data_IF_864885012331
#
_entry.id   IF_864885012331
#
_cell.length_a   1.000
_cell.length_b   1.000
_cell.length_c   1.000
_cell.angle_alpha   90.00
_cell.angle_beta   90.00
_cell.angle_gamma   90.00
#
_symmetry.space_group_name_H-M   'P 1'
#
loop_
_entity.id
_entity.type
_entity.pdbx_description
1 polymer ?
#
# COMPACT_ATOMS: atom_id res chain seq x y z
N UNK A 1 13.57 -13.21 -7.16
CA UNK A 1 13.16 -14.27 -7.56
C UNK A 1 12.11 -14.40 -7.11
N UNK A 2 10.26 -14.51 -7.50
CA UNK A 2 9.33 -15.40 -6.72
C UNK A 2 9.52 -16.37 -6.77
N UNK A 3 9.44 -16.73 -5.28
CA UNK A 3 9.46 -18.56 -4.68
C UNK A 3 8.33 -19.09 -4.07
N UNK A 4 7.90 -19.99 -4.09
CA UNK A 4 7.17 -20.54 -2.75
C UNK A 4 8.35 -21.10 -1.64
N UNK A 5 8.30 -20.92 -0.67
CA UNK A 5 8.59 -21.08 0.88
C UNK A 5 7.88 -22.07 1.67
N UNK A 6 8.58 -23.13 1.95
CA UNK A 6 7.76 -24.06 3.39
C UNK A 6 7.90 -23.31 4.67
N UNK A 7 7.15 -23.22 5.35
CA UNK A 7 7.34 -22.41 6.35
C UNK A 7 7.01 -23.37 7.54
N UNK A 8 7.90 -23.64 8.46
CA UNK A 8 7.39 -24.42 10.00
C UNK A 8 7.02 -22.99 11.26
N UNK A 9 5.81 -23.59 12.02
CA UNK A 9 5.53 -22.44 13.07
C UNK A 9 4.97 -22.89 14.23
N UNK A 10 5.94 -22.51 14.96
CA UNK A 10 6.07 -22.95 16.49
C UNK A 10 5.71 -21.82 17.28
N UNK A 11 5.11 -22.45 18.37
CA UNK A 11 4.46 -21.19 19.05
C UNK A 11 4.27 -21.50 21.01
N UNK A 12 4.82 -21.45 21.86
CA UNK A 12 4.59 -20.92 23.12
C UNK A 12 4.32 -19.95 24.33
N UNK A 13 4.15 -19.86 25.26
CA UNK A 13 3.71 -18.84 26.27
C UNK A 13 5.11 -18.77 26.80
N UNK A 14 5.53 -17.52 27.01
CA UNK A 14 7.06 -17.03 27.69
C UNK A 14 6.75 -15.97 28.56
N UNK A 15 7.61 -16.56 30.08
CA UNK A 15 7.64 -15.34 30.80
C UNK A 15 9.06 -14.65 30.44
N UNK A 16 8.80 -12.95 30.28
CA UNK A 16 10.12 -12.55 30.26
C UNK A 16 10.22 -11.22 31.83
N UNK A 17 11.44 -11.89 31.91
CA UNK A 17 11.81 -11.14 33.26
C UNK A 17 12.24 -9.78 33.23
N UNK A 18 12.42 -9.13 33.80
CA UNK A 18 12.87 -7.75 33.77
C UNK A 18 14.69 -7.65 33.91
N UNK A 19 15.04 -6.94 33.05
CA UNK A 19 17.04 -6.73 33.16
C UNK A 19 17.24 -6.57 34.41
N UNK A 20 18.34 -7.45 34.87
CA UNK A 20 18.77 -7.25 35.84
C UNK A 20 19.68 -6.37 36.62
N UNK A 21 20.26 -5.51 35.15
CA UNK A 21 20.82 -4.12 35.12
C UNK A 21 20.22 -2.54 35.32
N UNK A 22 19.13 -2.87 35.46
CA UNK A 22 18.58 -1.40 35.46
C UNK A 22 18.42 -0.81 36.70
N UNK A 23 18.84 0.49 36.81
CA UNK A 23 18.79 1.02 38.21
C UNK A 23 17.36 1.16 38.81
N UNK A 24 17.60 0.30 40.24
CA UNK A 24 16.66 -0.32 40.85
C UNK A 24 15.21 0.52 41.50
N UNK A 25 15.39 1.69 40.65
CA UNK A 25 14.09 2.88 40.87
C UNK A 25 13.22 2.23 40.33
N UNK A 26 12.85 1.48 38.90
CA UNK A 26 11.52 1.19 38.45
C UNK A 26 11.63 -0.53 38.91
N UNK A 27 10.64 -0.88 40.05
CA UNK A 27 10.41 -2.50 40.00
C UNK A 27 9.65 -2.54 39.05
N UNK A 28 9.89 -3.16 37.77
CA UNK A 28 9.47 -4.04 36.50
C UNK A 28 8.75 -5.22 37.20
N UNK A 29 7.39 -5.90 36.73
CA UNK A 29 7.09 -7.12 36.84
C UNK A 29 7.34 -7.59 35.88
N UNK A 30 7.72 -9.49 35.83
CA UNK A 30 7.35 -9.82 34.92
C UNK A 30 6.47 -10.08 33.43
N UNK A 31 7.29 -10.19 32.25
CA UNK A 31 6.02 -9.94 31.30
C UNK A 31 5.06 -11.15 30.97
N UNK A 32 4.46 -11.72 30.90
CA UNK A 32 3.92 -13.05 30.03
C UNK A 32 2.95 -12.68 28.48
N UNK A 33 3.95 -13.51 27.59
CA UNK A 33 3.66 -13.07 26.33
C UNK A 33 3.37 -14.49 25.51
N UNK A 34 2.72 -14.04 24.40
CA UNK A 34 2.91 -15.56 23.66
C UNK A 34 4.17 -15.53 22.85
N UNK A 35 5.09 -16.45 22.18
CA UNK A 35 6.11 -16.82 21.55
C UNK A 35 5.49 -17.29 20.26
N UNK A 36 6.05 -17.06 18.90
CA UNK A 36 5.72 -17.43 17.73
C UNK A 36 7.10 -17.20 17.07
N UNK A 37 7.65 -18.49 16.96
CA UNK A 37 8.52 -19.08 15.61
C UNK A 37 8.32 -19.51 14.53
N UNK A 38 8.39 -18.49 13.31
CA UNK A 38 8.08 -19.21 11.86
C UNK A 38 9.62 -19.01 11.24
N UNK A 39 9.99 -20.42 10.39
CA UNK A 39 11.16 -20.74 10.41
C UNK A 39 10.91 -21.53 9.10
N UNK A 40 11.41 -21.11 7.69
CA UNK A 40 11.82 -21.62 6.55
C UNK A 40 12.46 -23.11 6.72
N UNK A 41 11.56 -23.83 5.81
CA UNK A 41 12.88 -25.80 5.58
C UNK A 41 12.80 -25.15 4.78
N UNK A 42 14.54 -26.17 4.37
CA UNK A 42 14.55 -26.44 3.08
C UNK A 42 14.99 -25.53 2.51
N UNK A 43 15.55 -23.50 3.05
CA UNK A 43 15.65 -22.50 1.97
C UNK A 43 16.94 -23.21 1.29
N UNK A 44 16.91 -22.55 0.13
CA UNK A 44 18.10 -22.52 -1.16
C UNK A 44 19.26 -22.42 -0.37
N UNK A 45 20.42 -22.74 -0.56
CA UNK A 45 21.73 -22.43 -0.21
C UNK A 45 22.38 -21.13 -0.14
N UNK A 46 21.61 -20.28 -1.25
CA UNK A 46 22.30 -19.15 -2.03
C UNK A 46 21.10 -18.46 -1.35
N UNK A 47 20.08 -18.27 -0.33
CA UNK A 47 18.96 -17.62 0.17
C UNK A 47 19.23 -17.41 1.27
N UNK A 48 18.98 -16.62 2.12
CA UNK A 48 18.91 -16.43 3.70
C UNK A 48 17.46 -16.60 4.02
N UNK A 49 17.43 -17.82 5.16
CA UNK A 49 15.93 -18.22 4.82
C UNK A 49 15.17 -17.21 5.79
N UNK A 50 13.85 -17.69 5.94
CA UNK A 50 13.08 -17.03 6.42
C UNK A 50 13.39 -17.22 8.06
N UNK A 51 13.30 -16.35 8.68
CA UNK A 51 13.13 -16.72 10.38
C UNK A 51 12.78 -15.77 11.06
N UNK A 52 11.55 -15.96 11.47
CA UNK A 52 11.12 -14.62 12.70
C UNK A 52 10.68 -15.09 13.59
N UNK A 53 11.11 -14.15 14.98
CA UNK A 53 10.91 -14.75 16.45
C UNK A 53 9.81 -13.43 16.93
N UNK A 54 8.28 -13.41 16.64
CA UNK A 54 7.55 -12.76 17.11
C UNK A 54 6.89 -12.76 18.14
N UNK A 55 6.87 -11.74 19.26
CA UNK A 55 6.07 -11.56 20.34
C UNK A 55 5.21 -10.89 20.34
N UNK A 56 3.86 -11.75 21.28
CA UNK A 56 2.47 -10.96 20.66
C UNK A 56 1.65 -11.50 22.24
N UNK A 57 1.25 -9.85 22.96
CA UNK A 57 -0.11 -9.87 23.83
C UNK A 57 -1.17 -10.71 23.40
N UNK A 58 -1.31 -10.80 22.62
CA UNK A 58 -2.58 -11.18 21.41
C UNK A 58 -2.48 -12.89 22.07
N UNK A 59 -4.03 -13.14 22.57
CA UNK A 59 -4.18 -14.45 23.54
C UNK A 59 -3.58 -15.84 22.59
N UNK A 60 -3.35 -16.86 22.13
CA UNK A 60 -3.29 -17.90 21.16
C UNK A 60 -4.30 -18.97 21.79
N UNK A 61 -5.63 -19.40 21.39
CA UNK A 61 -6.25 -20.66 22.01
C UNK A 61 -6.30 -21.84 20.83
N UNK A 62 -6.15 -21.39 19.23
CA UNK A 62 -5.81 -22.20 18.08
C UNK A 62 -4.42 -21.71 17.26
N UNK A 63 -4.32 -22.78 16.68
CA UNK A 63 -3.84 -23.04 15.36
C UNK A 63 -3.64 -21.82 14.19
N UNK A 64 -5.47 -21.02 14.33
CA UNK A 64 -5.86 -20.63 13.21
C UNK A 64 -5.38 -18.68 13.92
N UNK A 65 -5.46 -18.62 15.54
CA UNK A 65 -5.00 -17.27 15.63
C UNK A 65 -3.58 -16.90 14.98
N UNK A 66 -2.45 -18.39 15.31
CA UNK A 66 -0.85 -18.50 14.84
C UNK A 66 -0.77 -17.67 14.19
N UNK A 67 -1.66 -18.58 12.34
CA UNK A 67 -1.78 -18.35 11.15
C UNK A 67 -2.14 -16.85 11.24
N UNK A 68 -3.03 -15.95 11.38
CA UNK A 68 -3.47 -14.94 11.33
C UNK A 68 -2.53 -13.75 11.88
N UNK A 69 -1.60 -14.13 13.20
CA UNK A 69 -0.89 -13.10 13.48
C UNK A 69 0.45 -13.62 12.68
N UNK A 70 0.51 -14.22 12.07
CA UNK A 70 1.74 -14.68 11.19
C UNK A 70 1.37 -13.69 9.80
N UNK A 71 0.11 -13.88 9.44
CA UNK A 71 -0.15 -13.24 8.41
C UNK A 71 -0.49 -11.87 8.90
N UNK A 72 -0.56 -10.99 9.64
CA UNK A 72 -0.91 -10.08 10.15
C UNK A 72 0.93 -9.05 10.13
N UNK A 73 1.67 -9.91 10.72
CA UNK A 73 3.39 -9.27 10.74
C UNK A 73 3.68 -9.34 9.42
N UNK A 74 3.30 -10.15 8.37
CA UNK A 74 3.18 -10.05 7.02
C UNK A 74 2.91 -9.17 6.27
N UNK A 75 2.15 -8.39 7.13
CA UNK A 75 1.74 -6.72 6.38
C UNK A 75 2.73 -5.39 7.25
N UNK A 76 3.49 -5.96 7.59
CA UNK A 76 4.56 -5.22 8.33
C UNK A 76 5.15 -4.18 7.35
N UNK A 77 5.72 -4.93 6.51
CA UNK A 77 6.33 -4.14 5.18
C UNK A 77 5.25 -3.26 4.23
N UNK A 78 4.06 -3.28 4.33
CA UNK A 78 2.89 -1.86 3.65
C UNK A 78 3.86 -0.51 4.32
N UNK A 79 3.84 -0.70 5.73
CA UNK A 79 4.76 0.85 6.34
C UNK A 79 5.66 1.30 5.19
N UNK A 80 6.51 0.30 5.05
CA UNK A 80 7.88 0.96 4.35
C UNK A 80 7.52 1.69 2.34
N UNK A 81 6.20 0.39 2.55
CA UNK A 81 5.79 1.28 0.79
C UNK A 81 4.98 2.40 0.71
N UNK A 82 4.68 2.48 2.30
CA UNK A 82 3.78 4.07 2.53
C UNK A 82 4.78 5.19 1.76
N UNK A 83 6.08 4.48 3.28
CA UNK A 83 7.32 6.13 3.37
C UNK A 83 7.91 6.20 1.56
N UNK A 84 8.11 4.93 1.02
CA UNK A 84 8.33 5.04 -0.59
C UNK A 84 7.60 6.01 -1.09
N UNK A 85 6.28 5.85 -1.08
CA UNK A 85 5.02 6.24 -1.59
C UNK A 85 5.76 8.35 -0.78
N UNK A 86 5.65 8.60 0.17
CA UNK A 86 5.80 9.92 0.73
C UNK A 86 7.23 10.26 0.51
N UNK A 87 8.65 9.24 0.10
CA UNK A 87 9.81 9.91 -0.22
C UNK A 87 10.13 10.27 -1.52
N UNK A 88 9.39 9.00 -2.53
CA UNK A 88 10.05 9.03 -3.74
C UNK A 88 8.74 9.43 -4.79
N UNK A 89 7.93 9.20 -4.53
CA UNK A 89 6.13 9.13 -5.01
C UNK A 89 6.20 10.79 -5.16
N UNK A 90 5.65 10.99 -4.09
CA UNK A 90 5.33 12.98 -3.69
C UNK A 90 6.74 13.99 -3.13
N UNK A 91 7.76 13.22 -3.61
CA UNK A 91 8.86 14.03 -3.50
C UNK A 91 9.20 15.06 -1.96
N UNK A 92 8.57 14.37 -1.31
CA UNK A 92 8.75 15.21 -0.12
C UNK A 92 10.06 15.72 0.75
N UNK A 93 10.92 14.84 0.64
CA UNK A 93 12.83 15.52 0.46
C UNK A 93 13.27 16.33 -0.52
N UNK A 94 12.57 16.81 -1.29
CA UNK A 94 12.87 17.81 -2.31
C UNK A 94 12.00 18.92 -2.14
N UNK A 95 11.55 18.90 -1.45
CA UNK A 95 10.84 20.74 -1.22
C UNK A 95 11.78 21.47 -0.15
N UNK A 96 11.74 22.13 -1.16
CA UNK A 96 12.39 23.57 -0.68
C UNK A 96 12.10 24.69 0.09
N UNK A 97 11.03 24.24 1.18
CA UNK A 97 9.96 25.26 1.95
C UNK A 97 11.47 25.78 3.27
N UNK A 98 11.18 26.93 3.49
CA UNK A 98 11.90 28.07 3.87
C UNK A 98 11.76 27.33 5.52
N UNK A 99 11.00 27.06 5.85
CA UNK A 99 10.88 27.00 7.86
C UNK A 99 10.05 25.80 7.93
N UNK A 100 10.49 24.89 9.00
CA UNK A 100 10.17 23.65 9.38
C UNK A 100 8.68 23.52 9.63
N UNK A 101 8.12 24.71 10.35
CA UNK A 101 6.62 24.42 10.25
C UNK A 101 6.17 24.20 8.88
N UNK A 102 6.45 25.24 7.70
CA UNK A 102 6.32 24.86 6.84
C UNK A 102 6.32 23.33 5.99
N UNK A 103 7.31 22.55 6.39
CA UNK A 103 7.71 21.38 6.03
C UNK A 103 6.69 20.32 7.11
N UNK A 104 6.38 20.80 8.40
CA UNK A 104 5.68 19.72 8.87
C UNK A 104 4.15 19.64 8.03
N UNK A 105 3.50 21.37 7.68
CA UNK A 105 2.35 21.60 6.93
C UNK A 105 2.20 20.39 5.51
N UNK A 106 3.39 20.87 4.92
CA UNK A 106 3.49 19.66 3.71
C UNK A 106 3.44 18.37 3.50
N UNK A 107 4.28 17.68 5.24
CA UNK A 107 4.25 16.38 5.47
C UNK A 107 3.47 15.62 5.88
N UNK A 108 1.95 16.89 6.73
CA UNK A 108 0.50 16.34 6.88
C UNK A 108 0.08 15.87 5.24
N UNK A 109 0.17 17.22 4.85
CA UNK A 109 -0.99 16.97 3.24
C UNK A 109 -0.49 15.88 2.81
N UNK A 110 0.84 15.41 2.60
CA UNK A 110 1.44 14.68 1.84
C UNK A 110 1.57 13.20 2.38
N UNK A 111 1.30 12.82 3.54
CA UNK A 111 0.31 11.84 4.36
C UNK A 111 -0.67 11.54 3.40
N UNK A 112 -1.59 12.00 4.10
CA UNK A 112 -3.07 11.78 3.32
C UNK A 112 -2.99 11.57 1.94
N UNK A 113 -2.29 12.00 0.87
CA UNK A 113 -1.36 12.18 -0.52
C UNK A 113 -1.04 10.31 -0.52
N UNK A 114 -0.33 10.17 0.19
CA UNK A 114 1.04 9.30 0.10
C UNK A 114 -0.03 7.46 0.43
N UNK A 115 -0.93 7.92 1.85
CA UNK A 115 -1.97 6.84 1.66
C UNK A 115 -2.87 6.89 1.11
N UNK A 116 -3.49 7.66 0.60
CA UNK A 116 -4.86 7.67 -0.91
C UNK A 116 -3.96 7.08 -2.03
N UNK A 117 -3.11 7.00 -2.32
CA UNK A 117 -2.60 6.45 -3.67
C UNK A 117 -2.24 4.98 -2.77
N UNK A 118 -1.56 4.75 -1.88
CA UNK A 118 -1.53 3.50 -1.64
C UNK A 118 -2.58 2.52 -1.72
N UNK A 119 -3.91 3.24 -0.60
CA UNK A 119 -5.51 2.51 -0.55
C UNK A 119 -5.92 2.17 -1.95
N UNK A 120 -5.72 2.91 -3.23
CA UNK A 120 -6.52 2.62 -4.52
C UNK A 120 -5.48 1.41 -4.95
N UNK A 121 -4.19 1.50 -4.77
CA UNK A 121 -3.54 0.30 -5.13
C UNK A 121 -3.63 -1.12 -4.63
N UNK A 122 -4.10 -0.88 -3.20
CA UNK A 122 -4.99 -2.16 -2.36
C UNK A 122 -6.24 -2.85 -3.01
N UNK A 123 -7.00 -1.66 -2.61
CA UNK A 123 -8.16 -1.59 -3.00
C UNK A 123 -8.75 -1.97 -4.26
N UNK A 124 -7.81 -1.96 -5.29
CA UNK A 124 -7.99 -2.40 -6.81
C UNK A 124 -7.39 -4.18 -6.85
N UNK A 125 -6.60 -4.42 -5.71
CA UNK A 125 -5.92 -5.69 -5.72
C UNK A 125 -6.68 -6.71 -4.97
N UNK A 126 -7.73 -6.45 -3.77
CA UNK A 126 -8.08 -7.12 -3.07
C UNK A 126 -9.67 -7.03 -3.62
N UNK A 127 -10.12 -5.93 -4.52
CA UNK A 127 -11.49 -6.05 -4.61
C UNK A 127 -11.64 -5.49 -6.34
N UNK A 128 -11.04 -6.18 -6.56
CA UNK A 128 -10.60 -5.66 -8.53
C UNK A 128 -12.22 -5.75 -9.52
N UNK A 129 -12.71 -6.04 -8.81
CA UNK A 129 -14.78 -6.20 -9.32
C UNK A 129 -15.65 -5.80 -8.87
N UNK A 130 -15.27 -4.19 -8.13
CA UNK A 130 -16.07 -3.31 -7.67
C UNK A 130 -16.00 -2.06 -8.37
N UNK A 131 -16.92 -1.22 -8.53
CA UNK A 131 -16.80 -0.23 -9.42
C UNK A 131 -16.21 0.57 -8.66
N UNK A 132 -15.48 1.88 -10.06
CA UNK A 132 -14.55 2.22 -9.61
C UNK A 132 -15.16 3.65 -9.22
N UNK A 133 -16.56 3.51 -9.26
CA UNK A 133 -17.18 5.19 -8.38
C UNK A 133 -17.12 5.40 -6.96
N UNK A 134 -16.57 4.07 -6.15
CA UNK A 134 -15.86 4.45 -4.71
C UNK A 134 -14.55 5.32 -4.85
N UNK A 135 -14.23 5.50 -6.06
CA UNK A 135 -12.21 6.05 -6.06
C UNK A 135 -12.56 7.29 -7.29
N UNK A 136 -13.51 7.40 -8.04
CA UNK A 136 -13.54 8.10 -8.78
C UNK A 136 -14.66 8.66 -9.74
N UNK A 137 -14.95 10.10 -9.76
CA UNK A 137 -16.49 10.50 -10.22
C UNK A 137 -16.66 9.92 -11.59
N UNK A 138 -18.28 10.11 -12.27
CA UNK A 138 -18.70 9.75 -13.98
C UNK A 138 -17.15 10.51 -14.59
N UNK A 139 -17.33 11.82 -14.42
CA UNK A 139 -16.74 12.61 -15.71
C UNK A 139 -15.00 12.26 -15.45
N UNK A 140 -14.18 12.08 -14.18
CA UNK A 140 -12.70 11.72 -13.87
C UNK A 140 -12.40 10.22 -14.97
N UNK A 141 -13.75 9.20 -14.59
CA UNK A 141 -12.88 7.93 -15.42
C UNK A 141 -13.55 8.02 -17.06
N UNK A 142 -14.22 8.79 -17.27
CA UNK A 142 -14.89 8.90 -19.03
C UNK A 142 -13.87 9.87 -19.47
N UNK A 143 -13.50 10.88 -18.95
CA UNK A 143 -12.22 11.00 -19.05
C UNK A 143 -10.85 10.38 -19.42
N UNK A 144 -10.97 9.66 -18.08
CA UNK A 144 -9.85 8.66 -18.49
C UNK A 144 -9.78 7.44 -19.60
N UNK A 145 -11.36 6.92 -19.80
CA UNK A 145 -11.85 6.12 -20.65
C UNK A 145 -11.04 6.64 -22.29
N UNK A 146 -11.70 8.23 -22.60
CA UNK A 146 -11.83 9.05 -23.48
C UNK A 146 -10.19 9.05 -23.88
N UNK A 147 -9.60 9.39 -22.98
CA UNK A 147 -7.79 9.61 -23.31
C UNK A 147 -7.35 8.16 -23.82
N UNK A 148 -7.39 6.85 -23.43
CA UNK A 148 -6.69 5.79 -23.47
C UNK A 148 -7.20 5.02 -24.37
N UNK A 149 -8.17 5.09 -24.68
CA UNK A 149 -9.18 4.41 -26.05
C UNK A 149 -9.54 5.48 -27.28
N UNK A 150 -9.50 6.60 -27.06
CA UNK A 150 -9.78 7.63 -28.07
C UNK A 150 -11.30 7.36 -28.75
N UNK A 151 -12.27 7.46 -27.99
CA UNK A 151 -13.06 7.18 -27.89
C UNK A 151 -14.29 7.13 -26.67
N UNK A 152 -15.73 7.79 -26.65
CA UNK A 152 -16.39 7.57 -25.87
C UNK A 152 -16.89 6.49 -25.44
N UNK A 153 -17.39 6.13 -23.84
CA UNK A 153 -17.15 5.23 -22.94
C UNK A 153 -18.54 4.46 -23.66
N UNK A 154 -18.22 3.63 -23.89
CA UNK A 154 -19.64 2.92 -25.21
C UNK A 154 -20.79 2.47 -23.98
N UNK A 155 -20.62 1.81 -22.74
CA UNK A 155 -21.17 1.20 -21.52
C UNK A 155 -21.97 1.95 -20.34
N UNK A 156 -22.96 1.72 -20.20
CA UNK A 156 -24.25 2.21 -19.36
C UNK A 156 -23.75 2.17 -18.10
N UNK A 157 -22.90 1.19 -18.01
CA UNK A 157 -21.95 0.48 -16.00
C UNK A 157 -20.81 0.97 -15.94
N UNK A 158 -20.54 1.82 -14.91
CA UNK A 158 -19.18 2.53 -14.81
C UNK A 158 -18.32 1.11 -14.75
N UNK A 159 -17.06 1.08 -14.99
CA UNK A 159 -15.82 0.14 -14.96
C UNK A 159 -15.47 -0.33 -13.61
N UNK A 160 -14.75 -1.35 -14.00
CA UNK A 160 -14.58 -1.82 -12.55
C UNK A 160 -13.07 -1.07 -12.31
N UNK A 161 -12.84 -1.61 -10.56
CA UNK A 161 -11.51 -1.35 -10.08
C UNK A 161 -10.15 -1.33 -10.84
N UNK A 162 -10.29 -2.47 -11.01
CA UNK A 162 -9.37 -3.40 -12.04
C UNK A 162 -8.99 -2.81 -13.42
N UNK A 163 -10.15 -2.15 -14.28
CA UNK A 163 -10.10 -1.51 -15.46
C UNK A 163 -9.33 0.00 -15.40
N UNK A 164 -9.92 0.63 -14.55
CA UNK A 164 -9.43 2.05 -14.23
C UNK A 164 -8.17 1.94 -13.49
N UNK A 165 -7.35 1.26 -12.66
CA UNK A 165 -6.48 1.15 -12.63
C UNK A 165 -5.44 0.68 -12.95
N UNK A 166 -5.63 0.24 -13.83
CA UNK A 166 -4.51 -0.01 -15.00
C UNK A 166 -4.83 0.99 -16.09
N UNK A 167 -5.95 2.29 -16.44
CA UNK A 167 -5.96 2.87 -17.35
C UNK A 167 -4.93 4.03 -16.62
N UNK A 168 -5.28 4.40 -15.02
CA UNK A 168 -4.38 5.21 -14.74
C UNK A 168 -3.04 5.10 -14.63
N UNK A 169 -2.51 3.41 -14.24
CA UNK A 169 -1.16 3.29 -14.43
C UNK A 169 -0.45 3.31 -15.76
N UNK A 170 -1.86 3.09 -16.99
CA UNK A 170 -1.09 3.10 -18.48
C UNK A 170 -0.69 5.00 -18.92
N UNK A 171 -1.71 5.65 -18.27
CA UNK A 171 -1.10 7.62 -18.23
C UNK A 171 -0.07 7.35 -17.78
N UNK A 172 0.20 6.94 -16.58
CA UNK A 172 1.88 6.81 -15.99
C UNK A 172 2.58 5.89 -16.64
N UNK A 173 2.64 5.28 -17.82
CA UNK A 173 3.72 5.17 -18.12
C UNK A 173 3.54 3.20 -17.94
N UNK A 174 2.85 3.07 -17.99
CA UNK A 174 2.34 1.07 -17.63
C UNK A 174 2.01 0.35 -18.81
N UNK A 175 3.19 -0.53 -19.48
CA UNK A 175 2.29 -1.36 -20.64
C UNK A 175 1.23 -1.74 -20.83
N UNK A 176 1.33 -2.53 -19.10
CA UNK A 176 0.03 -3.68 -18.97
C UNK A 176 0.09 -4.88 -19.92
N UNK A 177 1.43 -5.19 -20.80
CA UNK A 177 1.56 -6.58 -21.31
C UNK A 177 1.62 -7.49 -20.43
N UNK A 178 1.29 -8.82 -21.23
CA UNK A 178 0.93 -10.33 -20.62
C UNK A 178 1.72 -10.50 -19.47
N UNK A 179 1.79 -10.81 -18.45
CA UNK A 179 2.80 -11.14 -17.39
C UNK A 179 3.59 -9.76 -16.90
N UNK A 180 3.07 -8.80 -16.89
CA UNK A 180 3.58 -7.52 -16.15
C UNK A 180 3.01 -7.44 -14.83
N UNK A 181 2.27 -8.34 -14.59
CA UNK A 181 1.38 -8.09 -13.02
C UNK A 181 0.74 -6.83 -12.86
N UNK A 182 0.37 -6.93 -11.58
CA UNK A 182 -0.16 -5.42 -11.36
C UNK A 182 0.34 -4.28 -10.89
N UNK A 183 0.04 -3.02 -11.30
CA UNK A 183 0.53 -1.48 -11.75
C UNK A 183 1.33 -1.14 -9.98
N UNK A 184 2.45 -0.53 -10.13
CA UNK A 184 2.85 -0.21 -9.18
C UNK A 184 2.61 1.28 -8.34
N UNK A 185 2.64 1.74 -7.32
CA UNK A 185 2.52 2.89 -6.93
C UNK A 185 3.23 3.96 -7.64
N UNK A 186 3.81 3.56 -8.37
CA UNK A 186 4.72 5.02 -8.86
C UNK A 186 4.41 5.44 -10.53
N UNK A 187 3.79 4.17 -10.53
CA UNK A 187 3.11 4.25 -12.03
C UNK A 187 1.64 5.07 -11.98
N UNK A 188 0.87 4.88 -10.48
CA UNK A 188 -0.60 5.49 -10.72
C UNK A 188 -0.26 6.66 -10.57
N UNK A 189 0.54 7.59 -9.19
CA UNK A 189 0.98 8.16 -9.10
C UNK A 189 0.93 9.04 -10.12
N UNK A 190 1.87 8.82 -11.47
CA UNK A 190 1.73 9.52 -12.65
C UNK A 190 0.67 9.96 -13.19
N UNK A 191 0.34 8.53 -13.35
CA UNK A 191 -1.41 8.70 -14.07
C UNK A 191 -2.25 9.42 -13.87
N UNK A 192 -2.50 9.52 -12.07
CA UNK A 192 -3.45 10.45 -11.45
C UNK A 192 -3.12 11.85 -11.49
N UNK A 193 -1.90 12.10 -11.03
CA UNK A 193 -1.44 13.66 -11.72
C UNK A 193 -2.26 13.85 -13.22
N UNK A 194 -1.16 13.26 -14.34
CA UNK A 194 -2.02 13.51 -15.40
C UNK A 194 -3.38 13.26 -15.64
N UNK A 195 -4.00 12.27 -15.19
CA UNK A 195 -6.06 12.27 -15.30
C UNK A 195 -6.30 13.69 -14.80
N UNK A 196 -6.00 14.28 -12.83
CA UNK A 196 -6.42 15.56 -12.95
C UNK A 196 -6.12 16.79 -13.73
N UNK A 197 -5.09 17.09 -14.38
CA UNK A 197 -4.43 17.68 -15.39
C UNK A 197 -5.68 17.47 -16.57
N UNK A 198 -5.93 16.69 -17.39
CA UNK A 198 -6.91 16.30 -18.01
C UNK A 198 -8.70 16.44 -17.90
N UNK A 199 -8.78 16.37 -16.67
CA UNK A 199 -9.95 16.51 -16.12
C UNK A 199 -10.40 18.11 -15.63
N UNK A 200 -9.47 18.89 -15.18
CA UNK A 200 -9.38 20.16 -15.52
C UNK A 200 -9.12 20.81 -17.10
N UNK A 201 -8.49 20.04 -17.98
CA UNK A 201 -8.39 21.07 -18.93
C UNK A 201 -10.24 20.43 -19.84
N UNK A 202 -10.63 19.60 -19.25
CA UNK A 202 -11.91 19.49 -20.24
C UNK A 202 -12.84 20.39 -19.55
N UNK A 203 -12.75 19.95 -17.96
CA UNK A 203 -13.93 21.34 -17.52
C UNK A 203 -13.98 22.73 -18.05
N UNK A 204 -12.44 23.18 -18.06
CA UNK A 204 -12.02 24.21 -18.80
C UNK A 204 -12.50 24.56 -20.00
N UNK A 205 -12.49 23.59 -20.53
CA UNK A 205 -12.94 23.66 -22.44
C UNK A 205 -14.61 23.78 -22.63
N UNK A 206 -15.04 22.51 -21.75
CA UNK A 206 -16.38 22.86 -21.67
C UNK A 206 -17.39 24.08 -21.53
N UNK A 207 -16.26 24.80 -20.35
CA UNK A 207 -16.89 26.16 -19.83
C UNK A 207 -16.70 27.40 -20.96
N UNK A 208 -16.05 26.94 -22.00
CA UNK A 208 -15.78 27.62 -22.90
C UNK A 208 -16.17 27.55 -24.36
N UNK A 209 -17.35 26.28 -24.53
CA UNK A 209 -18.25 25.91 -25.03
C UNK A 209 -19.76 26.20 -24.65
N UNK A 210 -20.07 26.28 -24.05
CA UNK A 210 -21.03 26.71 -22.83
C UNK A 210 -21.26 28.73 -23.22
N UNK A 211 -20.69 29.52 -23.23
CA UNK A 211 -20.91 30.72 -23.83
C UNK A 211 -20.91 31.21 -25.54
#
# INVERSE_FOLDING_TARGET
PARKAALTIRYTTVTLQPPQNRAKKEQLAPLTLQAILVKEVEAPTEIEPISWLLLTTLKITSIEDVNKYVQWYSYRWLIERYHYVLKSGCGMEKLQLETAQRLEMALATYSIVAWRLLWLTYLARCSPTSSCEQVLEPLEWQVLYGTIHQQLYPHSRPPTLAEVVNWIAQLGGFLGRKGDGSPGVKVLWRGLSRLHDLVKGWVACQSLVVN
#
